data_IF_692975063993
#
_entry.id   IF_692975063993
#
_cell.length_a   1.000
_cell.length_b   1.000
_cell.length_c   1.000
_cell.angle_alpha   90.00
_cell.angle_beta   90.00
_cell.angle_gamma   90.00
#
_symmetry.space_group_name_H-M   'P 1'
#
loop_
_entity.id
_entity.type
_entity.pdbx_description
1 polymer ?
#
# COMPACT_ATOMS: atom_id res chain seq x y z
N UNK A 1 -35.95 62.26 -5.90
CA UNK A 1 -37.08 62.03 -5.86
C UNK A 1 -36.65 60.70 -4.84
N UNK A 2 -36.36 61.07 -3.60
CA UNK A 2 -36.32 59.83 -2.40
C UNK A 2 -37.27 59.11 -2.18
N UNK A 3 -36.58 57.92 -1.80
CA UNK A 3 -37.75 56.87 -1.30
C UNK A 3 -36.99 56.18 -0.49
N UNK A 4 -36.97 56.43 0.88
CA UNK A 4 -36.83 55.60 2.32
C UNK A 4 -36.87 54.11 2.47
N UNK A 5 -35.98 54.18 2.91
CA UNK A 5 -36.06 52.71 4.59
C UNK A 5 -36.88 52.13 4.77
N UNK A 6 -37.15 50.84 4.90
CA UNK A 6 -37.74 50.29 6.24
C UNK A 6 -36.70 49.17 6.78
N UNK A 7 -36.84 49.22 7.80
CA UNK A 7 -35.72 48.25 9.01
C UNK A 7 -36.92 47.37 9.07
N UNK A 8 -37.27 46.31 9.11
CA UNK A 8 -38.00 45.45 9.95
C UNK A 8 -36.78 44.24 10.75
N UNK A 9 -36.90 45.05 12.23
CA UNK A 9 -35.96 43.65 13.09
C UNK A 9 -37.04 42.61 13.43
N UNK A 10 -36.12 41.23 12.89
CA UNK A 10 -36.92 40.03 13.23
C UNK A 10 -36.11 39.42 14.35
N UNK A 11 -36.17 39.28 15.06
CA UNK A 11 -35.47 38.55 16.71
C UNK A 11 -35.68 37.03 16.08
N UNK A 12 -34.89 36.31 15.62
CA UNK A 12 -34.55 34.75 15.52
C UNK A 12 -34.04 34.35 16.45
N UNK A 13 -34.73 33.64 17.45
CA UNK A 13 -34.57 32.97 18.66
C UNK A 13 -33.68 31.74 18.38
N UNK A 14 -32.20 31.31 18.37
CA UNK A 14 -31.42 30.58 17.76
C UNK A 14 -31.86 29.30 18.96
N UNK A 15 -32.61 28.38 19.03
CA UNK A 15 -32.71 27.17 19.39
C UNK A 15 -31.36 26.16 19.32
N UNK A 16 -30.42 26.70 20.27
CA UNK A 16 -29.12 25.18 19.93
C UNK A 16 -30.00 24.16 20.55
N UNK A 17 -29.64 22.83 19.52
CA UNK A 17 -29.72 21.83 19.60
C UNK A 17 -28.92 21.03 19.42
N UNK A 18 -28.81 20.97 20.93
CA UNK A 18 -27.44 19.50 21.42
C UNK A 18 -27.32 18.90 20.95
N UNK A 19 -27.04 17.89 19.83
CA UNK A 19 -26.41 16.84 19.34
C UNK A 19 -25.90 15.87 19.68
N UNK A 20 -26.31 15.49 21.21
CA UNK A 20 -25.24 14.81 21.86
C UNK A 20 -24.77 13.23 20.27
N UNK A 21 -23.78 13.50 20.29
CA UNK A 21 -22.69 12.06 19.74
C UNK A 21 -22.56 11.60 20.58
N UNK A 22 -23.49 9.90 20.61
CA UNK A 22 -22.94 8.96 21.18
C UNK A 22 -21.34 8.34 20.49
N UNK A 23 -20.67 8.95 21.03
CA UNK A 23 -19.62 7.98 20.82
C UNK A 23 -19.68 6.26 20.97
N UNK A 24 -20.09 5.88 20.22
CA UNK A 24 -19.81 4.59 19.73
C UNK A 24 -18.37 3.73 19.78
N UNK A 25 -17.98 3.42 21.27
CA UNK A 25 -16.54 2.64 21.60
C UNK A 25 -16.81 1.56 20.48
N UNK A 26 -16.28 1.69 19.41
CA UNK A 26 -15.77 0.09 18.74
C UNK A 26 -15.16 -0.50 19.52
N UNK A 27 -15.63 -1.67 19.82
CA UNK A 27 -14.57 -2.89 21.02
C UNK A 27 -13.46 -3.19 19.85
N UNK A 28 -12.68 -3.19 20.77
CA UNK A 28 -10.81 -3.27 20.18
C UNK A 28 -11.28 -4.15 19.61
N UNK A 29 -10.53 -4.74 17.72
CA UNK A 29 -10.99 -5.78 17.07
C UNK A 29 -9.82 -6.50 17.81
N UNK A 30 -10.31 -7.98 17.53
CA UNK A 30 -9.49 -9.28 17.91
C UNK A 30 -8.12 -9.29 17.80
N UNK A 31 -6.71 -9.21 17.69
CA UNK A 31 -6.32 -9.03 17.00
C UNK A 31 -5.44 -10.80 16.28
N UNK A 32 -5.63 -10.72 15.11
CA UNK A 32 -5.67 -12.51 14.67
C UNK A 32 -4.30 -12.72 14.90
N UNK A 33 -3.90 -13.98 15.49
CA UNK A 33 -2.18 -14.50 15.46
C UNK A 33 -2.07 -15.28 13.84
N UNK A 34 -1.77 -13.94 13.04
CA UNK A 34 -1.26 -13.80 11.60
C UNK A 34 0.09 -15.36 11.25
N UNK A 35 0.52 -15.31 12.49
CA UNK A 35 2.05 -15.81 12.59
C UNK A 35 1.82 -17.24 12.10
N UNK A 36 0.39 -17.76 12.45
CA UNK A 36 0.03 -19.25 11.97
C UNK A 36 0.28 -19.75 10.15
N UNK A 37 0.15 -18.27 9.82
CA UNK A 37 0.13 -18.47 7.89
C UNK A 37 2.10 -18.76 7.80
N UNK A 38 2.82 -18.58 8.47
CA UNK A 38 4.36 -18.48 8.39
C UNK A 38 5.01 -19.81 8.90
N UNK A 39 6.54 -20.08 8.54
CA UNK A 39 7.09 -21.25 9.13
C UNK A 39 7.02 -20.53 11.06
N UNK A 40 6.83 -21.98 11.48
CA UNK A 40 7.59 -21.75 13.44
C UNK A 40 8.90 -20.90 13.30
N UNK A 41 8.57 -20.02 14.47
CA UNK A 41 9.72 -19.14 14.47
C UNK A 41 9.96 -17.66 14.07
N UNK A 42 9.04 -17.51 13.02
CA UNK A 42 8.16 -16.11 12.77
C UNK A 42 6.99 -15.49 14.13
N UNK A 43 7.65 -14.13 14.33
CA UNK A 43 6.64 -13.62 15.16
C UNK A 43 5.90 -12.12 15.03
N UNK A 44 4.81 -12.15 15.62
CA UNK A 44 4.22 -11.04 15.30
C UNK A 44 4.34 -10.06 16.23
N UNK A 45 4.50 -8.45 16.00
CA UNK A 45 4.79 -7.38 16.47
C UNK A 45 4.38 -5.95 16.29
N UNK A 46 4.37 -5.15 16.87
CA UNK A 46 4.15 -3.21 16.41
C UNK A 46 5.20 -2.14 17.29
N UNK A 47 5.30 -1.97 15.99
CA UNK A 47 6.36 -0.93 15.80
C UNK A 47 5.59 0.27 16.11
N UNK A 48 6.17 1.44 16.89
CA UNK A 48 5.53 2.41 16.60
C UNK A 48 6.10 3.01 16.26
N UNK A 49 6.27 4.02 14.89
CA UNK A 49 6.67 5.27 14.39
C UNK A 49 6.61 6.60 14.39
N UNK A 50 6.87 7.21 13.55
CA UNK A 50 6.51 9.03 14.14
C UNK A 50 4.65 9.05 13.52
N UNK A 51 4.74 8.58 12.26
CA UNK A 51 3.39 8.77 12.16
C UNK A 51 2.35 7.86 12.28
N UNK A 52 2.78 6.58 12.66
CA UNK A 52 1.39 4.59 12.89
C UNK A 52 2.04 4.11 14.13
N UNK A 53 1.36 3.26 14.55
CA UNK A 53 1.83 2.05 14.85
C UNK A 53 1.66 0.59 13.75
N UNK A 54 3.03 0.36 13.20
CA UNK A 54 2.59 -0.62 12.02
C UNK A 54 2.59 -1.95 12.72
N UNK A 55 1.89 -2.54 12.53
CA UNK A 55 1.78 -4.21 12.45
C UNK A 55 2.77 -5.27 11.44
N UNK A 56 3.66 -5.77 11.93
CA UNK A 56 4.47 -7.27 10.88
C UNK A 56 4.15 -8.40 11.72
N UNK A 57 4.57 -9.13 10.91
CA UNK A 57 5.61 -10.16 11.09
C UNK A 57 7.07 -10.56 10.81
N UNK A 58 7.93 -10.81 12.00
CA UNK A 58 9.47 -11.52 11.42
C UNK A 58 9.48 -12.91 12.03
N UNK A 59 10.88 -13.23 10.97
CA UNK A 59 11.25 -14.43 11.38
C UNK A 59 12.32 -14.52 10.54
N UNK A 60 12.71 -15.79 10.22
CA UNK A 60 14.44 -16.39 9.65
C UNK A 60 15.64 -15.47 10.26
N UNK A 61 16.58 -15.85 9.70
CA UNK A 61 17.89 -15.35 9.56
C UNK A 61 19.30 -14.65 9.08
N UNK A 62 20.25 -13.82 9.04
CA UNK A 62 20.98 -13.22 8.03
C UNK A 62 20.37 -11.80 7.51
N UNK A 63 20.81 -11.75 6.77
CA UNK A 63 20.65 -9.86 6.71
C UNK A 63 19.24 -9.68 6.13
N UNK A 64 18.76 -8.10 6.77
CA UNK A 64 17.24 -8.05 6.76
C UNK A 64 16.46 -7.90 5.03
N UNK A 65 15.28 -8.39 4.93
CA UNK A 65 14.92 -8.16 3.78
C UNK A 65 13.47 -7.63 4.05
N UNK A 66 12.88 -6.19 3.75
CA UNK A 66 11.89 -5.77 4.14
C UNK A 66 10.46 -6.18 2.91
N UNK A 67 9.50 -6.64 3.22
CA UNK A 67 8.76 -7.29 2.07
C UNK A 67 6.77 -6.51 2.31
N UNK A 68 7.23 -5.53 1.30
CA UNK A 68 5.48 -4.40 1.37
C UNK A 68 4.54 -5.22 0.56
N UNK A 69 3.37 -5.87 0.79
CA UNK A 69 2.38 -5.76 0.55
C UNK A 69 1.46 -5.12 -0.43
N UNK A 70 0.29 -5.56 -1.47
CA UNK A 70 -0.45 -4.59 -1.66
C UNK A 70 -1.93 -4.28 -1.49
N UNK A 71 -2.88 -3.75 -2.14
CA UNK A 71 -3.93 -3.27 -1.71
C UNK A 71 -5.04 -4.65 -2.40
N UNK A 72 -5.96 -4.66 -1.98
CA UNK A 72 -6.64 -4.97 -0.48
C UNK A 72 -6.12 -6.09 0.45
N UNK A 73 -4.69 -6.46 0.55
CA UNK A 73 -4.27 -7.48 1.47
C UNK A 73 -3.49 -6.90 2.18
N UNK A 74 -2.88 -7.50 3.40
CA UNK A 74 -1.70 -7.53 4.18
C UNK A 74 -0.31 -8.46 4.11
N UNK A 75 -0.14 -8.34 4.85
CA UNK A 75 1.50 -8.86 5.22
C UNK A 75 1.22 -10.45 4.57
N UNK A 76 0.26 -11.36 5.01
CA UNK A 76 0.23 -12.40 4.58
C UNK A 76 0.37 -13.24 3.13
N UNK A 77 0.50 -11.70 2.65
CA UNK A 77 0.36 -12.39 1.24
C UNK A 77 1.74 -12.54 0.77
N UNK A 78 2.37 -12.44 1.88
CA UNK A 78 4.03 -13.07 1.66
C UNK A 78 3.95 -14.68 2.34
N UNK A 79 3.17 -15.06 2.46
CA UNK A 79 3.32 -16.27 3.31
C UNK A 79 3.60 -17.73 2.40
N UNK A 80 3.14 -17.22 1.20
CA UNK A 80 3.92 -18.55 0.09
C UNK A 80 5.34 -18.37 -0.35
N UNK A 81 5.53 -16.85 0.01
CA UNK A 81 7.23 -16.33 -1.06
C UNK A 81 8.55 -16.41 0.74
N UNK A 82 7.71 -16.02 1.75
CA UNK A 82 8.65 -15.47 2.59
C UNK A 82 9.56 -17.09 3.52
N UNK A 83 8.87 -17.87 3.23
CA UNK A 83 9.26 -19.22 3.84
C UNK A 83 11.21 -19.28 3.29
N UNK A 84 10.94 -19.45 1.78
CA UNK A 84 12.27 -19.58 1.23
C UNK A 84 13.34 -18.69 1.31
N UNK A 85 12.60 -17.54 1.55
CA UNK A 85 13.80 -16.28 1.84
C UNK A 85 14.04 -16.17 3.43
N UNK A 86 13.14 -16.68 4.22
CA UNK A 86 14.07 -17.01 5.59
C UNK A 86 15.31 -17.64 5.62
N UNK A 87 15.33 -18.59 4.88
CA UNK A 87 16.78 -19.28 5.10
C UNK A 87 17.51 -18.83 4.64
N UNK A 88 17.58 -17.64 4.26
CA UNK A 88 18.81 -16.69 3.90
C UNK A 88 18.53 -15.23 4.26
N UNK A 89 17.74 -14.86 4.84
CA UNK A 89 17.42 -13.31 5.22
C UNK A 89 16.09 -12.89 6.19
N UNK A 90 16.62 -12.50 7.21
CA UNK A 90 15.67 -11.66 8.31
C UNK A 90 14.31 -11.50 7.62
N UNK A 91 13.38 -11.87 7.18
CA UNK A 91 12.29 -11.04 6.97
C UNK A 91 11.48 -10.15 7.81
N UNK A 92 11.06 -9.26 7.30
CA UNK A 92 9.96 -8.06 7.82
C UNK A 92 9.09 -7.95 7.37
N UNK A 93 7.83 -8.27 7.12
CA UNK A 93 6.46 -8.01 6.20
C UNK A 93 5.56 -7.49 7.59
N UNK A 94 5.54 -6.32 7.05
CA UNK A 94 4.27 -5.04 7.62
C UNK A 94 3.23 -4.90 7.01
N UNK A 95 2.16 -4.78 7.52
CA UNK A 95 1.17 -4.22 7.11
C UNK A 95 0.96 -2.38 6.92
N UNK A 96 1.15 -1.97 6.20
CA UNK A 96 1.35 -0.45 5.57
C UNK A 96 -0.10 0.24 6.58
N UNK A 97 0.51 1.52 7.00
CA UNK A 97 -0.52 1.87 7.31
C UNK A 97 -1.89 2.24 6.85
N UNK A 98 -2.83 2.31 7.25
CA UNK A 98 -4.02 2.13 6.58
C UNK A 98 -4.83 0.80 6.25
N UNK A 99 -3.76 -0.06 6.71
CA UNK A 99 -4.28 -1.68 5.90
C UNK A 99 -3.67 -2.39 7.09
N UNK A 100 -4.48 -3.89 7.00
CA UNK A 100 -3.85 -4.90 7.88
C UNK A 100 -4.78 -4.19 9.72
N UNK A 101 -3.70 -4.61 10.40
CA UNK A 101 -3.83 -4.25 11.95
C UNK A 101 -2.71 -3.40 12.25
N UNK A 102 -2.26 -2.70 11.32
CA UNK A 102 -1.30 -1.13 11.21
C UNK A 102 -2.52 -0.35 11.59
N UNK A 103 -2.08 1.24 12.42
CA UNK A 103 -2.83 1.86 12.85
C UNK A 103 -3.46 2.56 10.99
N UNK A 104 -4.69 3.44 11.58
CA UNK A 104 -5.33 3.93 10.30
C UNK A 104 -5.30 5.24 10.91
N UNK A 105 -4.30 6.65 10.94
CA UNK A 105 -3.84 7.90 11.05
C UNK A 105 -5.34 8.62 10.54
N UNK A 106 -5.94 9.71 11.02
CA UNK A 106 -6.75 11.27 10.14
C UNK A 106 -5.60 11.48 8.75
N UNK A 107 -7.01 11.50 8.00
CA UNK A 107 -6.51 11.66 6.60
C UNK A 107 -5.35 12.99 6.54
N UNK A 108 -4.90 13.71 7.00
CA UNK A 108 -4.24 14.55 6.68
C UNK A 108 -4.55 15.88 5.85
N UNK A 109 -4.17 17.09 5.64
CA UNK A 109 -4.13 17.88 4.19
C UNK A 109 -3.82 16.81 2.69
N UNK A 110 -4.80 16.95 1.71
CA UNK A 110 -4.75 16.92 0.30
C UNK A 110 -4.52 15.27 0.90
N UNK A 111 -4.39 14.37 1.95
CA UNK A 111 -4.40 13.04 1.67
C UNK A 111 -2.87 12.77 2.19
N UNK A 112 -1.88 13.66 2.72
CA UNK A 112 -0.39 13.34 3.03
C UNK A 112 -0.25 12.01 3.94
N UNK A 113 -1.05 12.32 5.05
CA UNK A 113 -0.78 10.99 5.91
C UNK A 113 -0.70 9.68 5.37
N UNK A 114 -1.47 9.55 4.15
CA UNK A 114 -1.48 7.92 3.43
C UNK A 114 -0.81 8.34 1.77
N UNK A 115 -0.14 9.52 1.85
CA UNK A 115 1.27 9.62 0.90
C UNK A 115 2.19 8.35 0.83
N UNK A 116 2.30 7.99 -0.36
CA UNK A 116 3.82 7.39 -0.71
C UNK A 116 4.58 7.58 0.15
N UNK A 117 5.36 8.39 0.19
CA UNK A 117 6.31 9.27 0.99
C UNK A 117 5.93 8.81 2.82
N UNK A 118 4.94 9.36 3.40
CA UNK A 118 4.36 9.18 4.73
C UNK A 118 4.85 7.40 4.78
N UNK A 119 4.38 6.64 4.35
CA UNK A 119 4.07 5.04 4.53
C UNK A 119 5.60 5.01 4.31
N UNK A 120 6.70 5.12 3.28
CA UNK A 120 7.85 5.07 3.47
C UNK A 120 8.84 5.17 4.03
N UNK A 121 8.65 6.61 4.94
CA UNK A 121 8.91 6.76 6.23
C UNK A 121 8.83 5.75 7.56
N UNK A 122 7.56 5.58 7.55
CA UNK A 122 7.01 4.28 8.43
C UNK A 122 8.07 2.82 8.21
N UNK A 123 8.64 2.74 6.60
CA UNK A 123 9.12 1.42 6.99
C UNK A 123 10.21 1.67 7.36
N UNK A 124 11.13 3.05 7.27
CA UNK A 124 12.34 3.27 7.24
C UNK A 124 12.59 2.98 9.20
N UNK A 125 11.49 3.64 9.45
CA UNK A 125 11.46 3.87 10.85
C UNK A 125 11.81 2.45 11.69
N UNK A 126 10.27 1.31 10.95
CA UNK A 126 10.18 -0.13 11.19
C UNK A 126 11.83 -0.38 10.95
N UNK A 127 12.74 -0.14 9.75
CA UNK A 127 13.94 -0.97 9.72
C UNK A 127 14.58 -0.88 11.20
N UNK A 128 14.50 1.05 11.31
CA UNK A 128 15.40 1.82 12.25
C UNK A 128 15.39 0.85 13.62
N UNK A 129 14.34 0.68 14.55
CA UNK A 129 13.97 -0.11 15.15
C UNK A 129 14.74 -1.41 15.20
N UNK A 130 14.56 -2.12 14.29
CA UNK A 130 15.44 -3.76 14.10
C UNK A 130 16.73 -3.44 14.31
N UNK A 131 17.57 -1.65 13.93
CA UNK A 131 18.55 -1.48 14.37
C UNK A 131 19.28 -1.63 12.27
N UNK A 132 18.50 -2.05 11.45
CA UNK A 132 19.17 -1.75 10.53
C UNK A 132 19.16 -0.53 9.78
N UNK A 133 20.35 -0.04 9.51
CA UNK A 133 20.52 1.47 8.75
C UNK A 133 20.31 1.55 7.08
N UNK A 134 20.64 -0.03 6.44
CA UNK A 134 20.50 -0.46 4.99
C UNK A 134 19.61 -1.67 4.74
N UNK A 135 18.86 -1.55 3.86
CA UNK A 135 18.23 -3.02 3.13
C UNK A 135 17.73 -3.12 2.35
N UNK A 136 17.60 -4.15 1.75
CA UNK A 136 16.88 -4.44 0.33
C UNK A 136 15.38 -4.45 0.42
N UNK A 137 14.63 -4.12 -0.46
CA UNK A 137 13.17 -3.93 -0.10
C UNK A 137 12.44 -4.91 -1.74
N UNK A 138 11.50 -5.70 -1.40
CA UNK A 138 10.78 -6.06 -2.36
C UNK A 138 9.25 -5.39 -2.09
N UNK A 139 8.37 -5.27 -2.93
CA UNK A 139 7.14 -4.67 -2.60
C UNK A 139 5.95 -4.75 -4.13
N UNK A 140 4.42 -5.51 -3.73
CA UNK A 140 3.75 -5.62 -4.54
C UNK A 140 2.57 -4.20 -4.70
N UNK A 141 2.67 -4.31 -5.48
CA UNK A 141 1.12 -3.16 -6.02
C UNK A 141 1.62 -2.12 -5.22
N UNK A 142 0.56 -1.13 -4.23
CA UNK A 142 0.73 -0.42 -3.01
C UNK A 142 1.79 -0.61 -2.62
N UNK A 143 2.19 -1.80 -1.98
CA UNK A 143 4.30 -1.58 -1.32
C UNK A 143 4.90 -1.47 -2.24
N UNK A 144 4.98 -1.88 -3.83
CA UNK A 144 5.96 -1.55 -4.59
C UNK A 144 6.16 -0.11 -5.02
N UNK A 145 4.72 0.59 -5.25
CA UNK A 145 4.94 2.10 -4.97
C UNK A 145 5.18 2.68 -3.89
N UNK A 146 5.28 2.27 -2.77
CA UNK A 146 5.82 2.65 -1.56
C UNK A 146 7.41 2.06 -1.34
N UNK A 147 7.76 1.24 -1.62
CA UNK A 147 9.36 0.67 -2.43
C UNK A 147 10.33 1.94 -3.63
N UNK A 148 9.68 2.05 -4.60
CA UNK A 148 9.53 3.33 -5.11
C UNK A 148 9.95 4.94 -4.32
N UNK A 149 8.77 5.17 -3.80
CA UNK A 149 9.13 6.30 -3.52
C UNK A 149 10.35 6.68 -2.21
N UNK A 150 9.88 5.43 -1.37
CA UNK A 150 11.38 5.11 -0.32
C UNK A 150 12.94 4.94 -1.22
N UNK A 151 13.04 4.62 -2.04
CA UNK A 151 14.12 4.54 -2.55
C UNK A 151 14.50 5.96 -3.38
N UNK A 152 13.63 6.93 -3.81
CA UNK A 152 13.64 8.09 -4.02
C UNK A 152 14.24 9.01 -2.86
N UNK A 153 13.72 8.60 -1.82
CA UNK A 153 13.53 9.78 -0.33
C UNK A 153 14.70 9.31 0.28
N UNK A 154 15.28 7.85 0.19
CA UNK A 154 15.93 7.93 1.00
C UNK A 154 17.07 6.32 -0.02
N UNK A 155 17.96 7.25 -0.29
CA UNK A 155 18.44 6.32 -1.44
C UNK A 155 19.92 5.38 -0.83
N UNK A 156 20.53 6.20 0.52
CA UNK A 156 21.23 5.78 1.58
C UNK A 156 21.31 4.62 2.52
N UNK A 157 19.69 4.48 2.46
CA UNK A 157 18.52 3.21 3.43
C UNK A 157 18.33 1.68 1.93
N UNK A 158 18.02 2.40 0.70
CA UNK A 158 17.69 1.30 0.58
C UNK A 158 18.83 0.42 -0.87
N UNK A 159 19.79 -0.49 -0.48
CA UNK A 159 20.33 -1.10 -1.35
C UNK A 159 19.85 -1.86 -2.33
N UNK A 160 18.73 -2.36 -2.67
CA UNK A 160 18.00 -2.77 -3.72
C UNK A 160 16.57 -2.78 -3.78
N UNK A 161 15.59 -2.59 -4.84
CA UNK A 161 14.66 -2.17 -5.08
C UNK A 161 14.25 -3.79 -5.84
N UNK A 162 13.17 -4.39 -5.78
CA UNK A 162 12.64 -5.56 -6.89
C UNK A 162 10.56 -4.95 -6.16
N UNK A 163 9.71 -4.19 -7.61
CA UNK A 163 8.64 -4.13 -7.50
C UNK A 163 8.02 -5.42 -8.23
N UNK A 164 6.59 -5.63 -7.72
CA UNK A 164 6.03 -6.91 -7.95
C UNK A 164 4.53 -6.33 -9.04
N UNK A 165 4.15 -6.57 -10.30
CA UNK A 165 2.88 -6.41 -11.09
C UNK A 165 2.46 -4.99 -11.00
N UNK A 166 3.74 -4.10 -11.33
CA UNK A 166 3.48 -2.35 -11.20
C UNK A 166 4.28 -1.55 -12.40
N UNK A 167 3.39 -0.31 -12.80
CA UNK A 167 4.28 0.85 -13.42
C UNK A 167 3.93 1.72 -13.00
N UNK A 168 5.37 2.97 -12.27
CA UNK A 168 5.25 3.87 -11.48
C UNK A 168 3.62 4.54 -11.63
N UNK A 169 3.35 5.06 -10.69
CA UNK A 169 2.23 5.78 -10.12
C UNK A 169 2.09 7.12 -11.36
N UNK A 170 2.79 7.84 -11.71
CA UNK A 170 2.37 9.00 -12.48
C UNK A 170 2.58 8.70 -13.65
N UNK A 171 3.09 7.40 -14.43
CA UNK A 171 2.81 7.18 -15.20
C UNK A 171 1.82 6.50 -15.90
N UNK A 172 0.96 5.96 -14.78
CA UNK A 172 -1.05 5.56 -15.35
C UNK A 172 -1.51 6.56 -15.07
N UNK A 173 -1.12 7.48 -14.56
CA UNK A 173 -2.37 8.91 -14.36
C UNK A 173 -2.14 9.90 -15.73
N UNK A 174 -1.22 9.51 -15.85
CA UNK A 174 -0.54 11.00 -16.80
C UNK A 174 -0.56 10.15 -18.55
N UNK A 175 -1.01 8.70 -18.56
CA UNK A 175 -1.40 8.09 -20.26
C UNK A 175 -2.35 7.28 -20.07
N UNK A 176 -3.51 8.01 -19.14
CA UNK A 176 -4.63 7.26 -19.31
C UNK A 176 -5.08 6.85 -20.15
N UNK A 177 -5.82 5.51 -20.20
CA UNK A 177 -6.21 5.44 -22.04
C UNK A 177 -7.69 4.17 -20.94
N UNK A 178 -8.49 3.83 -22.92
CA UNK A 178 -9.46 3.17 -22.30
C UNK A 178 -9.13 1.59 -21.73
N UNK A 179 -8.39 0.86 -22.35
CA UNK A 179 -8.04 0.16 -21.94
C UNK A 179 -7.66 -0.35 -20.38
N UNK A 180 -6.83 1.34 -19.79
CA UNK A 180 -6.34 0.77 -18.78
C UNK A 180 -7.72 1.17 -17.81
N UNK A 181 -8.65 2.14 -18.32
CA UNK A 181 -10.07 2.55 -17.21
C UNK A 181 -10.68 1.44 -17.09
N UNK A 182 -10.63 0.61 -18.31
CA UNK A 182 -11.57 -0.75 -18.39
C UNK A 182 -11.01 -1.88 -17.47
N UNK A 183 -9.48 -1.93 -17.29
CA UNK A 183 -8.74 -2.87 -16.42
C UNK A 183 -9.08 -2.52 -15.18
N UNK A 184 -8.88 -0.93 -14.74
CA UNK A 184 -8.47 -1.02 -13.49
C UNK A 184 -9.65 0.75 -12.58
N UNK A 185 -10.77 0.31 -13.42
CA UNK A 185 -11.79 1.51 -13.13
C UNK A 185 -11.72 1.27 -11.60
N UNK A 186 -11.67 0.60 -10.15
CA UNK A 186 -12.02 0.97 -9.29
C UNK A 186 -10.72 1.88 -8.78
N UNK A 187 -9.47 2.06 -9.76
CA UNK A 187 -8.81 2.96 -8.60
C UNK A 187 -9.62 4.33 -9.30
N UNK A 188 -10.48 4.80 -10.33
CA UNK A 188 -11.12 6.16 -10.65
C UNK A 188 -12.48 6.37 -8.97
N UNK A 189 -12.81 4.79 -9.12
CA UNK A 189 -14.00 4.77 -8.60
C UNK A 189 -13.50 5.28 -6.66
N UNK A 190 -12.47 4.73 -6.28
CA UNK A 190 -11.88 5.06 -5.23
C UNK A 190 -12.05 6.49 -5.06
N UNK A 191 -11.19 6.98 -5.76
CA UNK A 191 -10.90 8.77 -6.35
C UNK A 191 -12.61 10.00 -5.32
N UNK A 192 -13.46 8.96 -5.13
CA UNK A 192 -14.86 9.88 -5.21
C UNK A 192 -14.98 10.26 -3.31
N UNK A 193 -15.54 11.58 -3.36
CA UNK A 193 -15.73 11.87 -1.94
C UNK A 193 -16.39 10.71 -1.37
N UNK A 194 -15.61 10.08 0.18
CA UNK A 194 -16.32 9.51 1.25
C UNK A 194 -17.72 9.87 1.83
N UNK A 195 -18.52 9.37 2.18
CA UNK A 195 -18.42 7.88 2.51
C UNK A 195 -18.49 6.79 1.20
N UNK A 196 -18.78 7.63 -0.32
CA UNK A 196 -19.34 6.45 -1.57
C UNK A 196 -18.91 5.76 -1.69
N UNK A 197 -17.34 5.71 -1.97
CA UNK A 197 -16.59 4.09 -2.44
C UNK A 197 -16.30 3.31 -1.42
N UNK A 198 -16.19 3.80 0.19
CA UNK A 198 -16.41 3.23 1.17
C UNK A 198 -17.29 2.08 1.46
N UNK A 199 -19.00 2.99 1.30
CA UNK A 199 -20.21 2.10 0.85
C UNK A 199 -20.07 1.21 -0.11
N UNK A 200 -19.93 1.48 -1.22
CA UNK A 200 -19.52 0.19 -2.26
C UNK A 200 -18.47 -1.04 -1.66
N UNK A 201 -17.16 -0.58 -1.23
CA UNK A 201 -16.08 -1.51 -0.89
C UNK A 201 -17.15 -2.29 0.11
N UNK A 202 -17.76 -2.07 1.31
CA UNK A 202 -18.10 -2.95 2.43
C UNK A 202 -19.13 -3.48 1.86
N UNK A 203 -20.34 -3.52 0.91
CA UNK A 203 -21.13 -4.15 0.58
C UNK A 203 -20.55 -5.32 0.08
N UNK A 204 -19.51 -5.34 -1.04
CA UNK A 204 -18.73 -6.11 -1.76
C UNK A 204 -17.88 -6.69 -1.06
N UNK A 205 -17.09 -6.36 -0.13
CA UNK A 205 -16.61 -7.09 0.83
C UNK A 205 -17.49 -8.00 1.74
N UNK A 206 -18.24 -7.64 2.43
CA UNK A 206 -19.37 -8.56 2.99
C UNK A 206 -19.96 -9.63 1.95
N UNK A 207 -19.88 -9.61 0.91
CA UNK A 207 -20.41 -10.45 0.04
C UNK A 207 -19.45 -11.73 -0.22
N UNK A 208 -18.39 -11.04 -0.39
CA UNK A 208 -16.94 -12.08 -0.43
C UNK A 208 -17.11 -12.57 0.82
N UNK A 209 -16.71 -12.36 2.02
CA UNK A 209 -16.66 -12.63 3.62
C UNK A 209 -17.63 -14.36 3.27
N UNK A 210 -19.18 -13.78 3.02
CA UNK A 210 -20.16 -14.66 2.73
C UNK A 210 -20.01 -15.89 2.17
N UNK A 211 -18.85 -16.08 1.18
CA UNK A 211 -18.14 -16.99 0.56
C UNK A 211 -16.63 -17.88 1.09
N UNK A 212 -15.89 -17.01 1.82
CA UNK A 212 -14.87 -17.10 2.53
C UNK A 212 -14.32 -18.37 3.00
N UNK A 213 -14.08 -19.55 2.50
CA UNK A 213 -13.95 -21.30 2.84
C UNK A 213 -12.64 -21.53 4.12
N UNK A 214 -11.88 -21.02 3.14
CA UNK A 214 -10.13 -20.84 3.78
C UNK A 214 -9.66 -19.91 4.76
N UNK A 215 -8.83 -20.53 6.07
CA UNK A 215 -8.85 -19.44 6.84
C UNK A 215 -7.74 -18.26 5.93
N UNK A 216 -7.10 -18.41 5.31
CA UNK A 216 -6.66 -17.53 4.68
C UNK A 216 -7.36 -16.26 4.11
N UNK A 217 -8.39 -16.82 3.71
CA UNK A 217 -9.90 -16.29 2.91
C UNK A 217 -10.54 -15.38 4.01
N UNK A 218 -10.52 -15.96 4.84
CA UNK A 218 -11.49 -15.16 6.34
C UNK A 218 -10.46 -14.06 6.57
N UNK A 219 -9.21 -14.30 6.80
CA UNK A 219 -8.10 -13.26 7.21
C UNK A 219 -8.32 -11.96 6.61
N UNK A 220 -8.44 -12.45 5.02
CA UNK A 220 -8.82 -11.30 4.11
C UNK A 220 -9.69 -10.53 4.33
N UNK A 221 -10.75 -11.34 4.43
CA UNK A 221 -12.04 -11.23 4.66
C UNK A 221 -12.42 -10.28 6.32
N UNK A 222 -11.69 -10.53 7.58
CA UNK A 222 -11.98 -10.07 8.46
C UNK A 222 -11.26 -8.31 8.19
N UNK A 223 -9.80 -8.46 7.92
CA UNK A 223 -9.22 -6.87 7.64
C UNK A 223 -10.29 -5.94 6.85
N UNK A 224 -10.58 -6.55 5.13
CA UNK A 224 -11.28 -5.85 4.70
C UNK A 224 -12.15 -5.48 4.57
N UNK A 225 -13.08 -5.70 5.78
CA UNK A 225 -14.20 -5.70 6.23
C UNK A 225 -14.59 -4.71 7.27
N UNK A 226 -13.45 -3.96 7.85
CA UNK A 226 -12.91 -2.97 8.61
C UNK A 226 -13.49 -1.88 8.24
N UNK A 227 -13.91 -1.16 8.85
CA UNK A 227 -14.66 0.14 8.00
C UNK A 227 -13.51 1.50 7.79
N UNK A 228 -12.62 1.19 9.08
CA UNK A 228 -11.20 1.76 8.86
C UNK A 228 -10.35 1.53 7.90
N UNK A 229 -10.14 0.39 7.90
CA UNK A 229 -8.96 -0.82 6.70
C UNK A 229 -9.61 0.07 5.36
N UNK A 230 -10.83 0.02 4.65
CA UNK A 230 -12.01 0.53 3.91
C UNK A 230 -11.42 1.78 3.42
N UNK A 231 -11.99 2.57 4.65
CA UNK A 231 -11.27 4.06 4.48
C UNK A 231 -9.52 4.46 3.91
N UNK A 232 -9.04 3.96 5.31
CA UNK A 232 -7.73 3.60 4.56
C UNK A 232 -7.05 3.71 3.47
N UNK A 233 -7.81 2.50 2.90
CA UNK A 233 -7.35 2.29 1.16
C UNK A 233 -8.05 3.11 0.34
N UNK A 234 -9.37 3.73 0.46
CA UNK A 234 -9.43 4.59 -0.36
C UNK A 234 -8.44 6.11 -0.18
N UNK A 235 -8.03 6.49 1.11
CA UNK A 235 -7.12 7.26 1.24
C UNK A 235 -5.88 7.27 1.19
N UNK A 236 -5.39 5.99 0.53
CA UNK A 236 -4.11 5.80 -0.38
C UNK A 236 -4.47 5.61 -1.72
N UNK A 237 -5.41 5.45 -2.15
CA UNK A 237 -5.57 5.95 -3.79
C UNK A 237 -6.21 7.82 -3.77
N UNK A 238 -6.86 8.05 -2.65
CA UNK A 238 -6.76 9.60 -3.18
C UNK A 238 -5.65 10.33 -3.12
N UNK A 239 -4.71 9.61 -1.92
CA UNK A 239 -3.24 10.45 -1.63
C UNK A 239 -2.23 10.04 -3.34
N UNK A 240 -2.45 8.95 -4.06
CA UNK A 240 -1.80 8.84 -5.56
C UNK A 240 -2.28 9.58 -5.79
N UNK A 241 -3.83 9.86 -6.54
CA UNK A 241 -3.60 10.91 -7.08
C UNK A 241 -3.73 12.66 -7.24
N UNK A 242 -2.92 12.63 -5.73
CA UNK A 242 -2.89 13.58 -5.53
C UNK A 242 -1.77 14.13 -5.44
N UNK A 243 -1.08 14.44 -3.88
CA UNK A 243 0.08 14.26 -3.67
C UNK A 243 1.13 13.62 -4.04
N UNK A 244 0.89 12.18 -4.01
CA UNK A 244 1.94 11.37 -4.42
C UNK A 244 2.21 11.84 -6.20
N UNK A 245 1.26 12.09 -6.83
CA UNK A 245 1.26 12.84 -8.63
C UNK A 245 2.67 13.81 -8.39
N UNK A 246 2.10 14.48 -7.29
CA UNK A 246 3.10 16.33 -6.99
C UNK A 246 4.66 15.82 -6.65
N UNK A 247 5.05 14.79 -5.75
CA UNK A 247 6.39 14.19 -5.29
C UNK A 247 6.78 13.52 -6.95
N UNK A 248 6.06 12.73 -7.46
CA UNK A 248 6.98 12.14 -8.52
C UNK A 248 7.50 12.67 -10.04
N UNK A 249 6.02 13.87 -10.41
CA UNK A 249 6.40 15.01 -10.80
C UNK A 249 7.61 15.82 -10.76
N UNK A 250 7.56 16.19 -9.49
CA UNK A 250 8.74 16.63 -8.60
C UNK A 250 10.19 16.20 -9.15
N UNK A 251 10.67 14.96 -9.01
CA UNK A 251 11.33 14.31 -9.34
C UNK A 251 11.83 13.67 -10.74
N UNK A 252 10.84 13.67 -11.81
CA UNK A 252 11.23 14.02 -12.80
C UNK A 252 11.53 14.86 -13.75
N UNK A 253 11.07 15.98 -13.04
CA UNK A 253 11.46 17.33 -13.70
C UNK A 253 13.00 17.37 -13.11
N UNK A 254 13.57 17.24 -12.15
CA UNK A 254 14.76 16.89 -11.46
C UNK A 254 15.48 16.20 -11.99
N UNK A 255 15.18 15.12 -12.56
CA UNK A 255 15.79 13.85 -13.24
C UNK A 255 16.33 13.05 -12.07
N UNK A 256 15.63 13.28 -11.53
CA UNK A 256 16.00 12.37 -10.16
C UNK A 256 15.41 10.71 -10.12
N UNK A 257 16.01 9.69 -10.06
CA UNK A 257 16.14 8.47 -10.76
C UNK A 257 16.63 7.55 -9.43
N UNK A 258 16.11 6.17 -9.22
CA UNK A 258 16.59 5.11 -8.29
C UNK A 258 17.96 5.22 -8.93
N UNK A 259 18.67 4.71 -7.82
CA UNK A 259 20.33 4.72 -7.73
C UNK A 259 20.37 3.11 -7.49
N UNK A 260 19.52 2.54 -6.36
CA UNK A 260 19.79 1.20 -6.03
C UNK A 260 19.61 0.18 -7.43
N UNK A 261 20.24 -0.92 -7.74
CA UNK A 261 19.67 -1.79 -8.41
C UNK A 261 18.37 -2.36 -8.21
N UNK A 262 17.74 -2.36 -9.32
CA UNK A 262 16.28 -2.62 -9.72
C UNK A 262 15.60 -3.57 -10.38
N UNK A 263 14.75 -4.27 -9.73
CA UNK A 263 14.20 -5.60 -10.49
C UNK A 263 12.42 -5.38 -10.71
N UNK A 264 12.09 -5.27 -11.75
CA UNK A 264 10.45 -5.50 -12.12
C UNK A 264 9.73 -7.01 -12.48
N UNK A 265 9.14 -7.34 -11.30
CA UNK A 265 8.69 -8.57 -11.94
C UNK A 265 7.15 -8.25 -12.37
N UNK A 266 6.44 -8.96 -13.43
CA UNK A 266 4.89 -8.69 -13.88
C UNK A 266 4.31 -9.47 -14.35
N UNK A 267 2.92 -9.73 -14.26
CA UNK A 267 2.10 -10.81 -14.75
C UNK A 267 2.15 -10.94 -16.38
N UNK A 268 2.79 -11.99 -16.99
CA UNK A 268 2.91 -11.85 -17.99
C UNK A 268 1.73 -11.50 -19.64
N UNK A 269 1.10 -12.02 -19.08
CA UNK A 269 -1.08 -12.23 -19.13
C UNK A 269 -1.74 -11.36 -18.56
N UNK A 270 -1.33 -10.38 -17.50
CA UNK A 270 -2.12 -9.75 -16.53
C UNK A 270 -2.00 -8.27 -17.17
N UNK A 271 -3.09 -7.58 -16.42
CA UNK A 271 -3.15 -5.90 -17.21
C UNK A 271 -1.63 -5.04 -17.78
N UNK A 272 -0.58 -5.75 -16.43
CA UNK A 272 0.91 -4.49 -16.89
C UNK A 272 1.62 -5.29 -18.05
N UNK A 273 1.59 -6.40 -18.22
CA UNK A 273 1.92 -7.21 -19.11
C UNK A 273 1.51 -7.04 -20.62
N UNK A 274 0.15 -6.67 -20.83
CA UNK A 274 -0.81 -7.10 -22.03
C UNK A 274 -0.77 -5.11 -22.33
N UNK A 275 -0.57 -4.24 -21.22
CA UNK A 275 -0.75 -2.92 -21.72
C UNK A 275 0.02 -1.46 -21.48
N UNK A 276 1.30 -2.38 -21.17
CA UNK A 276 2.97 -1.67 -21.02
C UNK A 276 3.46 -2.12 -21.20
N UNK A 277 5.07 -1.62 -21.89
CA UNK A 277 6.33 -2.08 -22.22
C UNK A 277 6.97 -1.79 -20.28
N UNK A 278 6.40 -2.39 -19.43
CA UNK A 278 7.42 -2.52 -17.91
C UNK A 278 9.06 -1.98 -17.64
N UNK A 279 9.48 -3.00 -18.96
CA UNK A 279 11.05 -2.89 -18.78
C UNK A 279 11.37 -1.37 -19.05
N UNK A 280 10.57 -1.04 -20.13
CA UNK A 280 10.99 0.07 -20.96
C UNK A 280 10.72 1.46 -19.68
N UNK A 281 9.55 1.57 -19.57
CA UNK A 281 9.15 2.49 -18.40
C UNK A 281 9.80 2.87 -17.28
N UNK A 282 10.08 1.83 -16.65
CA UNK A 282 10.98 1.43 -15.46
C UNK A 282 12.70 1.48 -15.71
N UNK A 283 13.21 2.09 -16.91
CA UNK A 283 14.39 2.73 -17.06
C UNK A 283 14.44 4.38 -17.49
N UNK A 284 12.96 4.97 -17.15
CA UNK A 284 12.59 6.21 -17.26
C UNK A 284 13.30 7.05 -15.90
N UNK A 285 12.82 6.08 -14.47
CA UNK A 285 12.46 5.98 -13.25
C UNK A 285 13.63 5.84 -12.35
N UNK A 286 14.32 4.79 -12.94
CA UNK A 286 15.55 4.17 -12.28
C UNK A 286 16.77 3.84 -13.49
N UNK A 287 17.99 3.47 -13.00
CA UNK A 287 19.46 3.53 -13.61
C UNK A 287 19.92 2.31 -14.22
N UNK A 288 19.25 1.17 -12.80
CA UNK A 288 19.85 0.12 -13.43
C UNK A 288 18.89 -0.97 -12.77
N UNK A 289 18.02 -1.06 -14.56
CA UNK A 289 16.67 -1.98 -14.36
C UNK A 289 17.06 -3.03 -14.89
N UNK A 290 16.41 -3.95 -13.84
CA UNK A 290 16.37 -5.68 -14.55
C UNK A 290 14.69 -6.07 -14.96
N UNK A 291 14.46 -7.03 -15.32
CA UNK A 291 12.98 -7.56 -15.26
C UNK A 291 12.61 -8.61 -15.90
N UNK A 292 11.09 -8.97 -15.91
CA UNK A 292 11.11 -10.79 -16.60
C UNK A 292 9.43 -10.50 -15.83
N UNK A 293 8.81 -10.91 -17.54
CA UNK A 293 7.41 -11.44 -16.90
C UNK A 293 7.39 -12.93 -16.64
N UNK A 294 6.53 -13.21 -15.67
CA UNK A 294 6.21 -14.44 -15.02
C UNK A 294 4.80 -14.52 -15.28
N UNK A 295 4.85 -16.11 -15.32
CA UNK A 295 3.06 -16.91 -15.49
C UNK A 295 2.43 -16.43 -13.79
N UNK A 296 1.14 -15.91 -14.14
CA UNK A 296 0.58 -15.49 -13.12
C UNK A 296 -0.27 -14.50 -13.31
N UNK A 297 -1.22 -14.16 -11.85
CA UNK A 297 -2.11 -13.24 -12.39
C UNK A 297 -1.47 -11.90 -11.34
N UNK A 298 -2.27 -10.55 -11.00
CA UNK A 298 -1.71 -10.09 -10.53
C UNK A 298 -1.09 -10.09 -9.04
N UNK A 299 -1.25 -10.82 -8.36
CA UNK A 299 -1.07 -11.42 -6.91
C UNK A 299 0.33 -12.48 -7.16
N UNK A 300 1.29 -12.30 -8.19
CA UNK A 300 2.87 -13.03 -8.67
C UNK A 300 3.32 -13.82 -7.12
N UNK A 301 3.18 -13.59 -5.52
CA UNK A 301 3.79 -13.52 -4.36
C UNK A 301 2.96 -14.96 -4.11
N UNK A 302 1.80 -15.11 -5.24
CA UNK A 302 0.52 -16.13 -4.14
C UNK A 302 0.38 -16.94 -5.53
N UNK A 303 0.42 -16.59 -6.55
CA UNK A 303 -0.37 -17.57 -7.99
C UNK A 303 1.09 -18.16 -8.33
N UNK A 304 2.12 -17.32 -8.16
CA UNK A 304 3.44 -18.09 -9.07
C UNK A 304 4.98 -18.04 -7.94
N UNK A 305 4.32 -18.67 -6.94
CA UNK A 305 5.63 -18.08 -5.56
C UNK A 305 6.94 -18.81 -5.76
N UNK A 306 7.06 -19.79 -6.48
CA UNK A 306 8.65 -20.39 -6.76
C UNK A 306 9.01 -20.07 -7.93
N UNK A 307 8.63 -18.95 -9.15
CA UNK A 307 9.29 -17.92 -9.86
C UNK A 307 9.45 -16.78 -9.27
N UNK A 308 8.64 -16.09 -8.46
CA UNK A 308 8.79 -14.54 -8.23
C UNK A 308 10.30 -15.36 -6.69
N UNK A 309 10.49 -16.47 -6.12
CA UNK A 309 11.31 -16.50 -4.99
C UNK A 309 12.66 -16.77 -6.39
N UNK A 310 12.48 -17.73 -7.33
CA UNK A 310 13.46 -17.83 -8.52
C UNK A 310 14.47 -16.65 -9.00
N UNK A 311 13.58 -15.21 -9.00
CA UNK A 311 14.31 -14.42 -9.57
C UNK A 311 14.61 -13.42 -8.39
N UNK A 312 14.06 -13.32 -7.40
CA UNK A 312 14.78 -12.61 -5.99
C UNK A 312 15.94 -12.98 -5.92
N UNK A 313 15.97 -14.31 -5.28
CA UNK A 313 17.20 -14.56 -4.95
C UNK A 313 18.09 -14.60 -5.45
N UNK A 314 18.53 -14.76 -6.88
CA UNK A 314 19.66 -14.18 -7.48
C UNK A 314 19.97 -12.58 -7.95
N UNK A 315 18.74 -12.30 -7.51
CA UNK A 315 18.96 -10.54 -7.52
C UNK A 315 19.36 -9.80 -6.74
N UNK A 316 18.93 -10.64 -5.33
CA UNK A 316 18.91 -10.12 -4.03
C UNK A 316 20.75 -10.54 -3.80
N UNK A 317 21.53 -12.01 -4.65
CA UNK A 317 22.70 -12.07 -4.36
C UNK A 317 22.79 -13.45 -3.60
N UNK A 318 21.73 -14.21 -3.35
CA UNK A 318 21.79 -15.38 -3.16
C UNK A 318 21.93 -16.83 -4.02
#
# INVERSE_FOLDING_TARGET
MNRRTFFQHSTAALVASAAAATSGSAKPQEQSDTTRFFPPGFKALKVQTSGATINLVTGGGGPPLLLLHGAPMSHISWRLVAPELAKHYTIIAPDLRGYGDSSKPPDGENHANYSKRAMALDQVEVMKHFGYNSFPVVGHDRGGRVAHRMALDHPDKVTKVAVVDIVPTHYLYTHVNLAFVQAYFHWFNYLRPAPGPENDLKATNDAAAARATTDVQKEYSRVQRDPANIHGMCEDYRAAASIDLDHDKADLEKKNKIRSPFLTLWAERGAMGRLYDVLGIWKEYAMNVSGKGLPGGHNLQEDSPKEVVGELLPFLGR
#
